data_IF_718393460542
#
_entry.id   IF_718393460542
#
_cell.length_a   1.000
_cell.length_b   1.000
_cell.length_c   1.000
_cell.angle_alpha   90.00
_cell.angle_beta   90.00
_cell.angle_gamma   90.00
#
_symmetry.space_group_name_H-M   'P 1'
#
loop_
_entity.id
_entity.type
_entity.pdbx_description
1 polymer ?
#
# COMPACT_ATOMS: atom_id res chain seq x y z
N UNK A 1 -27.08 -39.36 7.39
CA UNK A 1 -25.88 -39.15 6.27
C UNK A 1 -24.38 -38.88 7.15
N UNK A 2 -24.38 -39.89 8.06
CA UNK A 2 -22.44 -39.70 8.32
C UNK A 2 -21.89 -40.71 7.70
N UNK A 3 -22.53 -41.60 7.01
CA UNK A 3 -21.99 -43.02 6.36
C UNK A 3 -20.79 -42.78 5.47
N UNK A 4 -20.93 -41.70 4.94
CA UNK A 4 -20.13 -41.33 3.28
C UNK A 4 -18.79 -41.32 3.88
N UNK A 5 -18.43 -40.63 5.01
CA UNK A 5 -16.64 -40.57 5.40
C UNK A 5 -15.87 -41.46 5.66
N UNK A 6 -16.18 -42.70 5.91
CA UNK A 6 -15.48 -44.05 6.55
C UNK A 6 -14.37 -44.64 5.30
N UNK A 7 -14.73 -44.16 4.13
CA UNK A 7 -13.98 -45.22 3.15
C UNK A 7 -12.50 -44.39 2.34
N UNK A 8 -11.66 -44.31 2.62
CA UNK A 8 -10.30 -43.82 2.20
C UNK A 8 -9.79 -42.44 2.32
N UNK A 9 -8.24 -42.58 3.25
CA UNK A 9 -7.86 -41.91 2.88
C UNK A 9 -7.46 -40.03 2.71
N UNK A 10 -9.13 -39.39 2.92
CA UNK A 10 -9.60 -38.00 2.69
C UNK A 10 -9.88 -37.72 3.76
N UNK A 11 -8.92 -37.18 4.72
CA UNK A 11 -9.41 -36.85 6.03
C UNK A 11 -10.15 -35.39 5.51
N UNK A 12 -11.54 -36.01 5.60
CA UNK A 12 -12.91 -34.74 5.87
C UNK A 12 -12.39 -33.76 6.30
N UNK A 13 -11.67 -32.82 6.02
CA UNK A 13 -11.45 -31.34 6.52
C UNK A 13 -12.61 -30.77 6.40
N UNK A 14 -12.99 -30.97 7.85
CA UNK A 14 -14.69 -30.35 8.06
C UNK A 14 -13.86 -28.71 8.33
N UNK A 15 -14.38 -28.15 7.26
CA UNK A 15 -14.15 -26.32 7.54
C UNK A 15 -15.13 -25.96 8.59
N UNK A 16 -15.12 -25.33 9.17
CA UNK A 16 -15.65 -24.40 9.96
C UNK A 16 -17.00 -23.49 9.75
N UNK A 17 -17.76 -24.48 9.04
CA UNK A 17 -18.96 -24.20 8.23
C UNK A 17 -19.94 -23.17 8.97
N UNK A 18 -20.25 -22.40 8.76
CA UNK A 18 -20.87 -20.80 8.88
C UNK A 18 -22.51 -21.45 8.64
N UNK A 19 -23.66 -21.89 8.90
CA UNK A 19 -24.63 -22.09 8.21
C UNK A 19 -25.50 -20.79 8.32
N UNK A 20 -25.23 -19.76 9.16
CA UNK A 20 -25.73 -17.98 8.54
C UNK A 20 -24.95 -17.09 8.25
N UNK A 21 -23.96 -17.64 7.10
CA UNK A 21 -23.31 -16.74 6.80
C UNK A 21 -23.92 -16.25 5.05
N UNK A 22 -23.97 -15.28 5.14
CA UNK A 22 -25.46 -14.40 3.93
C UNK A 22 -24.64 -13.81 3.47
N UNK A 23 -24.56 -13.25 2.10
CA UNK A 23 -23.98 -12.64 1.28
C UNK A 23 -23.92 -10.63 2.06
N UNK A 24 -22.66 -10.20 1.02
CA UNK A 24 -22.62 -9.04 1.36
C UNK A 24 -23.55 -8.29 0.23
N UNK A 25 -23.90 -7.57 1.25
CA UNK A 25 -24.94 -5.87 0.63
C UNK A 25 -24.19 -4.93 0.29
N UNK A 26 -23.79 -4.82 -0.86
CA UNK A 26 -23.30 -2.86 -1.06
C UNK A 26 -24.67 -2.07 -1.87
N UNK A 27 -24.31 -0.93 -1.27
CA UNK A 27 -25.29 0.19 -1.45
C UNK A 27 -24.39 1.27 -1.75
N UNK A 28 -24.17 1.48 -3.51
CA UNK A 28 -23.23 3.14 -3.94
C UNK A 28 -24.17 3.94 -4.59
N UNK A 29 -24.04 4.88 -4.20
CA UNK A 29 -24.37 6.36 -5.58
C UNK A 29 -22.75 7.02 -6.33
N UNK A 30 -22.86 7.15 -6.53
CA UNK A 30 -22.06 7.71 -7.95
C UNK A 30 -22.52 9.38 -8.74
N UNK A 31 -21.86 10.02 -8.53
CA UNK A 31 -22.06 11.34 -9.22
C UNK A 31 -21.27 11.64 -10.07
N UNK A 32 -21.05 11.50 -11.69
CA UNK A 32 -19.97 11.90 -12.41
C UNK A 32 -20.21 12.86 -13.50
N UNK A 33 -19.42 13.70 -13.62
CA UNK A 33 -19.54 14.61 -15.44
C UNK A 33 -18.16 14.52 -16.15
N UNK A 34 -18.31 13.96 -17.29
CA UNK A 34 -17.80 14.31 -17.75
C UNK A 34 -17.59 15.36 -19.07
N UNK A 35 -16.27 16.01 -19.11
CA UNK A 35 -16.08 17.38 -20.26
C UNK A 35 -15.06 16.90 -21.59
N UNK A 36 -15.57 17.73 -22.36
CA UNK A 36 -14.80 18.08 -23.49
C UNK A 36 -14.89 19.35 -23.73
N UNK A 37 -13.42 20.76 -24.00
CA UNK A 37 -12.96 21.43 -24.66
C UNK A 37 -12.62 21.86 -25.76
N UNK A 38 -12.38 22.77 -26.30
CA UNK A 38 -12.09 23.05 -27.68
C UNK A 38 -12.16 22.11 -28.60
N UNK A 39 -12.81 21.22 -29.28
CA UNK A 39 -13.17 20.80 -30.28
C UNK A 39 -12.12 19.34 -29.86
N UNK A 40 -12.22 18.89 -28.39
CA UNK A 40 -11.61 17.73 -27.86
C UNK A 40 -10.22 17.66 -27.74
N UNK A 41 -9.40 19.11 -27.68
CA UNK A 41 -7.88 19.33 -27.43
C UNK A 41 -8.27 19.35 -25.73
N UNK A 42 -9.39 19.38 -24.76
CA UNK A 42 -8.92 19.16 -23.46
C UNK A 42 -10.54 18.33 -22.97
N UNK A 43 -10.23 17.42 -22.51
CA UNK A 43 -11.05 16.20 -21.75
C UNK A 43 -10.91 15.82 -20.47
N UNK A 44 -11.83 15.07 -20.13
CA UNK A 44 -11.49 14.91 -18.34
C UNK A 44 -13.03 14.40 -17.83
N UNK A 45 -12.48 14.23 -16.74
CA UNK A 45 -14.22 13.54 -15.85
C UNK A 45 -13.95 13.88 -14.23
N UNK A 46 -14.65 13.89 -13.84
CA UNK A 46 -15.03 13.81 -12.36
C UNK A 46 -15.67 13.14 -11.93
N UNK A 47 -15.27 11.84 -10.68
CA UNK A 47 -16.81 11.53 -9.97
C UNK A 47 -16.28 11.23 -8.34
N UNK A 48 -17.50 11.69 -7.76
CA UNK A 48 -17.68 11.21 -6.21
C UNK A 48 -18.48 10.02 -6.02
N UNK A 49 -17.95 9.20 -5.20
CA UNK A 49 -18.82 8.03 -5.09
C UNK A 49 -18.58 7.91 -3.25
N UNK A 50 -20.06 7.11 -2.93
CA UNK A 50 -19.97 7.09 -1.31
C UNK A 50 -20.63 5.51 -1.22
N UNK A 51 -19.97 4.73 -0.95
CA UNK A 51 -20.49 2.83 -0.89
C UNK A 51 -20.36 2.85 0.29
N UNK A 52 -21.67 1.77 0.59
CA UNK A 52 -22.24 0.80 2.34
C UNK A 52 -21.70 -0.18 1.69
N UNK A 53 -20.91 -0.90 2.81
CA UNK A 53 -21.33 -2.31 2.75
C UNK A 53 -21.89 -2.90 3.62
N UNK A 54 -22.79 -3.68 3.82
CA UNK A 54 -23.65 -4.67 4.87
C UNK A 54 -23.32 -6.00 4.79
N UNK A 55 -23.19 -6.42 5.93
CA UNK A 55 -23.32 -7.44 6.13
C UNK A 55 -21.40 -8.02 5.51
N UNK A 56 -20.12 -7.00 6.01
CA UNK A 56 -18.80 -7.60 5.89
C UNK A 56 -18.44 -9.17 5.94
N UNK A 57 -17.62 -9.98 4.87
CA UNK A 57 -17.06 -10.94 5.21
C UNK A 57 -15.97 -10.86 5.36
N UNK A 58 -15.54 -11.77 6.47
CA UNK A 58 -14.43 -12.01 6.88
C UNK A 58 -13.66 -13.24 8.10
N UNK A 59 -12.97 -13.86 7.82
CA UNK A 59 -12.03 -14.95 8.24
C UNK A 59 -11.68 -14.38 10.08
N UNK A 60 -12.87 -14.98 10.59
CA UNK A 60 -12.52 -15.12 12.51
C UNK A 60 -11.51 -16.16 13.12
N UNK A 61 -11.27 -15.58 13.97
CA UNK A 61 -10.43 -16.66 14.76
C UNK A 61 -11.89 -17.09 16.28
N UNK A 62 -12.03 -18.20 16.13
CA UNK A 62 -12.69 -19.28 16.95
C UNK A 62 -11.98 -19.86 17.70
N UNK A 63 -12.89 -20.34 19.00
CA UNK A 63 -12.35 -21.33 19.93
C UNK A 63 -12.27 -22.56 19.40
N UNK A 64 -10.93 -23.31 19.62
CA UNK A 64 -10.93 -24.83 19.32
C UNK A 64 -11.21 -25.56 20.70
N UNK A 65 -11.75 -26.55 20.75
CA UNK A 65 -12.71 -27.09 19.92
C UNK A 65 -13.93 -25.76 20.41
N UNK A 66 -15.49 -25.99 19.29
CA UNK A 66 -15.60 -26.85 18.67
C UNK A 66 -15.16 -26.80 17.18
N UNK A 67 -14.77 -25.89 16.97
CA UNK A 67 -14.25 -25.72 15.42
C UNK A 67 -12.98 -25.95 15.03
N UNK A 68 -12.67 -27.13 14.19
CA UNK A 68 -11.71 -27.90 14.13
C UNK A 68 -10.27 -26.76 13.71
N UNK A 69 -10.93 -25.72 12.29
CA UNK A 69 -9.23 -25.01 12.37
C UNK A 69 -9.43 -23.91 12.86
N UNK A 70 -10.11 -23.25 14.13
CA UNK A 70 -9.39 -22.46 14.97
C UNK A 70 -10.16 -20.96 14.01
N UNK A 71 -10.97 -21.43 12.73
CA UNK A 71 -11.17 -19.95 12.33
C UNK A 71 -12.72 -20.73 11.28
N UNK A 72 -13.68 -19.54 11.19
CA UNK A 72 -14.55 -19.27 10.66
C UNK A 72 -14.98 -18.15 9.87
N UNK A 73 -15.49 -18.43 8.19
CA UNK A 73 -16.08 -17.02 7.94
C UNK A 73 -17.05 -16.97 8.44
N UNK A 74 -17.54 -15.20 8.68
CA UNK A 74 -18.69 -14.44 9.15
C UNK A 74 -19.16 -13.01 8.97
N UNK A 75 -20.39 -12.99 8.94
CA UNK A 75 -20.54 -11.52 8.40
C UNK A 75 -20.34 -10.59 10.02
N UNK A 76 -19.29 -10.00 9.35
CA UNK A 76 -18.43 -8.90 10.95
C UNK A 76 -19.20 -7.62 10.71
N UNK A 77 -19.46 -7.06 10.49
CA UNK A 77 -20.13 -5.47 10.17
C UNK A 77 -20.35 -4.72 8.96
N UNK A 78 -20.29 -3.57 9.37
CA UNK A 78 -20.96 -2.83 8.48
C UNK A 78 -19.34 -1.75 8.25
N UNK A 79 -19.13 -1.12 6.70
CA UNK A 79 -18.22 -0.58 6.41
C UNK A 79 -18.74 0.82 5.44
N UNK A 80 -18.55 1.34 5.75
CA UNK A 80 -18.34 3.05 4.32
C UNK A 80 -17.48 3.24 3.87
N UNK A 81 -16.92 3.31 2.39
CA UNK A 81 -16.11 3.85 1.90
C UNK A 81 -16.46 4.95 0.72
N UNK A 82 -16.19 5.93 0.63
CA UNK A 82 -16.26 7.77 0.15
C UNK A 82 -14.89 7.86 -0.98
N UNK A 83 -15.31 8.09 -1.89
CA UNK A 83 -14.08 8.60 -2.62
C UNK A 83 -14.13 10.39 -3.78
N UNK A 84 -12.90 10.44 -4.27
CA UNK A 84 -13.73 10.93 -5.43
C UNK A 84 -12.12 10.86 -6.99
N UNK A 85 -12.36 10.51 -7.96
CA UNK A 85 -11.56 10.42 -9.72
C UNK A 85 -11.89 11.60 -10.33
N UNK A 86 -10.95 11.99 -10.30
CA UNK A 86 -10.33 13.19 -11.34
C UNK A 86 -9.34 12.63 -12.37
N UNK A 87 -9.66 13.06 -13.61
CA UNK A 87 -8.68 12.73 -14.77
C UNK A 87 -8.96 14.24 -15.87
N UNK A 88 -7.91 14.47 -16.18
CA UNK A 88 -7.91 15.46 -17.11
C UNK A 88 -6.55 15.44 -18.29
N UNK A 89 -7.06 15.26 -19.46
CA UNK A 89 -6.37 15.00 -20.86
C UNK A 89 -6.04 16.28 -21.71
N UNK A 90 -5.38 15.82 -22.47
CA UNK A 90 -5.70 16.59 -24.11
C UNK A 90 -3.80 16.97 -24.61
N UNK A 91 -4.16 18.03 -25.91
CA UNK A 91 -3.18 19.01 -26.28
C UNK A 91 -2.57 19.41 -25.61
N UNK A 92 -2.04 20.04 -25.27
CA UNK A 92 -0.80 21.03 -24.27
C UNK A 92 -0.39 22.04 -25.66
N UNK A 93 0.09 21.50 -26.28
CA UNK A 93 0.32 22.38 -27.42
C UNK A 93 0.39 21.38 -28.75
N UNK A 94 -0.30 21.71 -29.97
CA UNK A 94 -0.70 21.22 -31.27
C UNK A 94 0.16 21.84 -32.04
N UNK A 95 1.14 21.78 -32.90
CA UNK A 95 1.67 22.88 -33.99
C UNK A 95 1.98 21.46 -35.09
N UNK A 96 2.21 22.08 -36.12
CA UNK A 96 2.50 21.12 -37.38
C UNK A 96 4.18 20.23 -37.41
N UNK A 97 5.03 20.46 -36.38
CA UNK A 97 6.12 19.83 -36.14
C UNK A 97 6.27 19.05 -34.64
N UNK A 98 5.40 19.86 -34.35
CA UNK A 98 5.59 19.35 -32.43
C UNK A 98 4.34 19.09 -31.48
N UNK A 99 4.32 18.22 -31.07
CA UNK A 99 2.93 17.71 -30.37
C UNK A 99 3.11 17.18 -28.91
N UNK A 100 2.43 18.47 -27.49
CA UNK A 100 2.63 17.75 -26.73
C UNK A 100 1.39 17.48 -25.71
N UNK A 101 1.22 15.99 -25.93
CA UNK A 101 -0.41 15.72 -25.05
C UNK A 101 0.13 15.12 -23.45
N UNK A 102 -0.35 15.47 -22.95
CA UNK A 102 -0.51 15.30 -20.89
C UNK A 102 -1.78 14.59 -20.44
N UNK A 103 -2.16 14.03 -19.60
CA UNK A 103 -3.17 13.44 -19.12
C UNK A 103 -2.63 13.14 -17.55
N UNK A 104 -3.52 13.49 -16.49
CA UNK A 104 -3.47 13.43 -15.17
C UNK A 104 -4.28 12.88 -14.83
N UNK A 105 -4.29 11.73 -13.76
CA UNK A 105 -5.12 11.48 -13.08
C UNK A 105 -5.26 11.28 -11.54
N UNK A 106 -6.07 11.89 -11.10
CA UNK A 106 -5.86 11.79 -9.48
C UNK A 106 -7.28 11.17 -8.65
N UNK A 107 -6.61 10.33 -7.86
CA UNK A 107 -8.40 9.84 -6.37
C UNK A 107 -7.76 9.85 -5.33
N UNK A 108 -9.04 9.87 -4.63
CA UNK A 108 -9.11 10.24 -2.99
C UNK A 108 -9.87 8.90 -2.58
N UNK A 109 -9.54 7.90 -1.84
CA UNK A 109 -10.17 6.96 -1.25
C UNK A 109 -10.33 7.21 0.66
N UNK A 110 -11.50 7.08 0.85
CA UNK A 110 -11.34 6.48 2.36
C UNK A 110 -12.31 5.74 3.22
N UNK A 111 -12.06 5.00 3.92
CA UNK A 111 -13.04 4.02 4.48
C UNK A 111 -12.91 3.69 5.97
N UNK A 112 -14.50 3.58 6.57
CA UNK A 112 -14.55 3.91 7.99
C UNK A 112 -15.52 2.75 8.41
N UNK A 113 -15.08 1.67 9.22
CA UNK A 113 -16.00 0.74 10.12
C UNK A 113 -17.35 1.63 11.06
N UNK A 114 -18.39 1.47 10.42
CA UNK A 114 -19.44 1.42 11.02
C UNK A 114 -20.22 1.17 12.35
N UNK A 115 -20.17 -0.32 12.05
CA UNK A 115 -20.79 -0.94 12.94
C UNK A 115 -20.38 -2.56 13.14
N UNK A 116 -19.96 -3.19 14.34
CA UNK A 116 -19.16 -4.54 14.04
C UNK A 116 -20.13 -5.71 14.98
N UNK A 117 -20.49 -6.80 14.30
CA UNK A 117 -21.59 -7.22 14.76
C UNK A 117 -21.23 -8.37 15.98
N UNK A 118 -22.11 -9.02 16.44
CA UNK A 118 -22.00 -10.41 17.58
C UNK A 118 -20.59 -9.78 18.79
N UNK A 119 -20.13 -10.64 18.56
CA UNK A 119 -19.23 -10.74 19.71
C UNK A 119 -17.55 -10.05 19.02
N UNK A 120 -17.74 -9.76 18.03
CA UNK A 120 -16.53 -9.31 17.15
C UNK A 120 -16.36 -7.86 17.59
N UNK A 121 -16.41 -6.97 18.61
CA UNK A 121 -16.32 -5.75 19.10
C UNK A 121 -14.98 -5.26 18.63
N UNK A 122 -14.05 -6.34 18.06
CA UNK A 122 -12.85 -6.02 17.58
C UNK A 122 -12.24 -6.92 17.41
N UNK A 123 -10.88 -6.63 16.02
CA UNK A 123 -10.23 -7.81 15.33
C UNK A 123 -8.96 -7.09 15.70
N UNK A 124 -7.97 -7.43 15.98
CA UNK A 124 -6.55 -7.07 15.70
C UNK A 124 -5.82 -8.01 14.96
N UNK A 125 -4.97 -7.37 14.13
CA UNK A 125 -4.63 -7.76 12.54
C UNK A 125 -3.19 -7.15 12.33
N UNK A 126 -2.38 -7.82 11.27
CA UNK A 126 -1.10 -7.48 11.29
C UNK A 126 -0.04 -7.82 12.28
N UNK A 127 -0.62 -9.36 12.53
CA UNK A 127 0.60 -9.95 13.42
C UNK A 127 1.71 -10.38 12.13
N UNK A 128 2.86 -9.59 12.10
CA UNK A 128 3.77 -10.31 11.29
C UNK A 128 4.47 -11.98 11.83
N UNK A 129 4.09 -12.83 10.86
CA UNK A 129 5.14 -14.26 11.31
C UNK A 129 6.39 -13.76 11.50
N UNK A 130 7.18 -13.44 11.77
CA UNK A 130 8.53 -12.81 11.92
C UNK A 130 9.13 -13.22 13.35
N UNK A 131 9.93 -13.80 13.08
CA UNK A 131 10.69 -14.06 14.67
C UNK A 131 10.42 -12.95 15.69
N UNK A 132 9.77 -13.06 16.60
CA UNK A 132 10.10 -12.25 17.68
C UNK A 132 9.34 -10.37 17.27
N UNK A 133 8.76 -10.94 16.07
CA UNK A 133 7.28 -9.42 16.24
C UNK A 133 6.93 -8.97 17.41
N UNK A 134 6.45 -7.33 17.79
CA UNK A 134 6.43 -7.16 19.42
C UNK A 134 4.80 -6.89 19.26
N UNK A 135 3.52 -7.73 18.60
CA UNK A 135 2.46 -7.54 18.49
C UNK A 135 1.60 -7.22 17.44
N UNK A 136 0.18 -7.16 17.30
CA UNK A 136 -0.44 -6.71 16.16
C UNK A 136 -0.71 -4.81 15.85
N UNK A 137 -0.24 -4.62 14.49
CA UNK A 137 0.17 -3.34 14.22
C UNK A 137 -1.06 -2.03 13.34
N UNK A 138 -2.14 -3.47 13.66
CA UNK A 138 -3.75 -2.92 13.00
C UNK A 138 -4.84 -3.47 13.99
N UNK A 139 -6.03 -2.03 13.86
CA UNK A 139 -7.23 -2.94 14.70
C UNK A 139 -8.64 -2.71 13.53
N UNK A 140 -9.16 -3.54 13.38
CA UNK A 140 -11.11 -3.31 13.57
C UNK A 140 -11.23 -2.97 14.42
N UNK A 141 -11.96 -1.87 14.41
CA UNK A 141 -13.27 -1.84 15.25
C UNK A 141 -13.97 -0.61 14.91
N UNK A 142 -15.07 -0.74 15.58
CA UNK A 142 -16.17 0.50 15.65
C UNK A 142 -15.95 1.45 15.62
N UNK A 143 -15.95 2.75 15.00
CA UNK A 143 -15.37 4.03 14.25
C UNK A 143 -14.03 4.28 13.65
N UNK A 144 -12.82 2.88 13.28
CA UNK A 144 -11.68 3.14 12.96
C UNK A 144 -12.13 3.42 11.93
N UNK A 145 -10.74 4.06 11.33
CA UNK A 145 -10.60 3.89 10.01
C UNK A 145 -9.66 3.02 9.38
N UNK A 146 -10.10 2.79 8.18
CA UNK A 146 -9.55 1.62 7.32
C UNK A 146 -7.78 2.33 7.04
N UNK A 147 -7.09 1.23 7.72
CA UNK A 147 -5.81 1.39 6.87
C UNK A 147 -5.03 2.10 8.07
N UNK A 148 -5.95 2.66 9.48
CA UNK A 148 -5.02 3.11 10.13
C UNK A 148 -4.06 2.00 11.03
N UNK A 149 -3.11 2.52 11.41
CA UNK A 149 -2.40 1.81 12.21
C UNK A 149 -2.86 1.83 13.67
N UNK A 150 -2.40 0.76 14.80
CA UNK A 150 -3.10 0.75 15.76
C UNK A 150 -1.85 0.22 17.08
N UNK A 151 -0.57 1.43 17.41
CA UNK A 151 0.23 0.52 18.28
C UNK A 151 0.47 2.10 19.18
N UNK A 152 1.20 1.68 20.38
CA UNK A 152 1.82 2.71 21.15
C UNK A 152 2.76 3.91 20.55
N UNK A 153 2.31 4.84 21.13
CA UNK A 153 2.52 6.46 20.60
C UNK A 153 4.18 6.63 21.88
N UNK A 154 5.46 6.35 20.55
CA UNK A 154 6.67 7.36 21.35
C UNK A 154 6.88 7.94 22.13
N UNK A 155 7.06 8.40 23.27
CA UNK A 155 7.50 9.21 24.18
C UNK A 155 9.20 9.85 24.53
N UNK A 156 10.03 9.36 24.12
CA UNK A 156 11.61 9.19 24.20
C UNK A 156 12.55 8.26 24.34
N UNK A 157 13.45 8.18 24.90
CA UNK A 157 14.32 6.87 25.47
C UNK A 157 15.00 7.61 26.86
N UNK A 158 15.17 6.79 27.69
CA UNK A 158 15.69 7.22 29.32
C UNK A 158 17.17 7.17 28.78
N UNK A 159 17.65 7.50 30.22
CA UNK A 159 19.08 7.21 30.10
C UNK A 159 19.81 6.32 29.72
N UNK A 160 19.28 4.79 29.88
CA UNK A 160 20.10 4.13 29.07
C UNK A 160 19.29 3.39 27.72
N UNK A 161 18.54 4.08 27.05
CA UNK A 161 18.55 4.23 25.59
C UNK A 161 17.07 3.18 25.54
N UNK A 162 16.08 2.96 26.60
CA UNK A 162 15.54 1.99 26.84
C UNK A 162 14.18 2.76 26.46
N UNK A 163 13.06 2.32 25.71
CA UNK A 163 11.85 3.24 24.91
C UNK A 163 11.33 4.11 26.11
N UNK A 164 10.46 5.31 25.62
CA UNK A 164 9.39 5.74 26.51
C UNK A 164 8.23 5.63 25.97
N UNK A 165 7.33 5.27 26.50
CA UNK A 165 6.15 5.30 25.86
C UNK A 165 5.13 6.26 26.58
N UNK A 166 3.96 6.92 25.88
CA UNK A 166 2.45 7.46 26.53
C UNK A 166 1.65 6.56 26.57
N UNK A 167 1.45 6.20 27.98
CA UNK A 167 -0.28 5.40 28.26
C UNK A 167 -1.00 5.97 27.95
N UNK A 168 -2.39 5.56 27.84
CA UNK A 168 -3.90 6.11 27.66
C UNK A 168 -4.40 7.23 27.98
N UNK A 169 -3.52 7.78 29.02
CA UNK A 169 -4.03 8.91 30.07
C UNK A 169 -3.01 9.84 29.21
N UNK A 170 -1.99 9.44 29.09
CA UNK A 170 -1.03 10.33 28.16
C UNK A 170 0.14 10.63 29.08
N UNK A 171 0.66 9.57 30.36
CA UNK A 171 1.12 9.55 30.78
C UNK A 171 2.60 9.19 30.50
N UNK A 172 4.10 9.33 30.60
CA UNK A 172 5.67 9.17 30.17
C UNK A 172 5.75 7.50 30.84
N UNK A 173 5.42 6.08 30.59
CA UNK A 173 6.04 5.16 30.82
C UNK A 173 6.77 4.67 30.37
N UNK A 174 8.04 3.87 31.28
CA UNK A 174 8.84 2.92 30.38
C UNK A 174 7.94 1.68 29.82
N UNK A 175 8.65 1.23 28.61
CA UNK A 175 7.87 0.31 27.94
C UNK A 175 7.96 -0.65 28.33
N UNK A 176 8.49 -1.28 29.81
CA UNK A 176 7.94 -2.74 30.66
C UNK A 176 6.78 -2.43 31.29
N UNK A 177 6.28 -1.48 31.37
CA UNK A 177 4.90 -1.28 31.78
C UNK A 177 3.64 -1.04 31.24
N UNK A 178 4.14 -1.05 29.68
CA UNK A 178 2.89 -0.67 28.21
C UNK A 178 2.30 -2.19 28.88
N UNK A 179 0.90 -1.29 28.31
CA UNK A 179 -0.45 -2.45 28.08
C UNK A 179 -1.15 -2.91 26.90
N UNK A 180 -1.98 -3.58 26.50
CA UNK A 180 -2.11 -3.30 25.09
C UNK A 180 -2.85 -2.29 25.27
N UNK A 181 -3.85 -2.01 26.14
CA UNK A 181 -4.64 -0.69 25.94
C UNK A 181 -4.53 1.05 26.20
N UNK A 182 -3.13 1.09 26.12
CA UNK A 182 -2.01 2.11 25.66
C UNK A 182 -2.01 2.30 24.43
N UNK A 183 -2.48 1.18 23.55
CA UNK A 183 -2.19 1.59 21.88
C UNK A 183 -3.47 2.71 21.25
N UNK A 184 -2.60 3.32 20.13
CA UNK A 184 -3.66 4.52 20.25
C UNK A 184 -3.38 4.63 18.48
N UNK A 185 -4.62 5.14 17.97
CA UNK A 185 -4.66 4.97 16.27
C UNK A 185 -3.74 6.26 15.67
N UNK A 186 -2.67 5.98 15.23
CA UNK A 186 -1.31 6.69 14.67
C UNK A 186 -1.09 6.55 13.09
N UNK A 187 -1.48 7.32 11.96
CA UNK A 187 -0.72 7.13 11.00
C UNK A 187 -2.17 6.37 10.15
N UNK A 188 -1.86 6.42 8.67
CA UNK A 188 -2.59 5.68 8.11
C UNK A 188 -1.74 4.92 6.68
N UNK A 189 -1.60 3.99 6.45
CA UNK A 189 -1.49 3.17 5.54
C UNK A 189 -1.79 3.58 3.79
N UNK A 190 -3.25 4.09 3.90
CA UNK A 190 -3.71 4.20 3.01
C UNK A 190 -3.51 5.57 2.05
N UNK A 191 -2.57 6.08 0.99
CA UNK A 191 -2.67 7.08 0.25
C UNK A 191 -3.90 8.00 0.18
N UNK A 192 -3.60 9.02 1.03
CA UNK A 192 -4.97 10.31 0.84
C UNK A 192 -5.17 10.65 -0.56
N UNK A 193 -3.84 10.72 -1.21
CA UNK A 193 -4.08 10.84 -3.04
C UNK A 193 -3.11 10.21 -3.74
N UNK A 194 -3.73 9.25 -5.05
CA UNK A 194 -2.86 8.39 -5.66
C UNK A 194 -3.13 9.59 -7.14
N UNK A 195 -1.49 9.52 -7.60
CA UNK A 195 -1.87 10.48 -8.88
C UNK A 195 -1.10 9.33 -9.49
N UNK A 196 -1.20 9.85 -11.53
CA UNK A 196 -0.83 9.21 -12.53
C UNK A 196 -0.73 10.18 -13.47
N UNK A 197 0.74 10.86 -14.19
CA UNK A 197 0.87 11.64 -15.22
C UNK A 197 1.52 10.93 -15.77
N UNK A 198 1.22 11.49 -17.16
CA UNK A 198 1.62 10.64 -18.33
C UNK A 198 1.85 12.05 -19.32
N UNK A 199 3.24 11.91 -20.35
CA UNK A 199 3.27 13.23 -20.96
C UNK A 199 4.33 12.54 -22.37
N UNK A 200 3.40 13.09 -23.52
CA UNK A 200 4.00 12.23 -24.58
C UNK A 200 4.37 13.50 -25.14
N UNK A 201 5.37 13.52 -26.02
CA UNK A 201 5.95 14.67 -27.16
C UNK A 201 6.45 14.31 -27.83
N UNK A 202 5.90 14.52 -28.95
CA UNK A 202 6.06 14.14 -30.66
C UNK A 202 6.88 15.26 -31.18
N UNK A 203 7.97 15.24 -31.93
CA UNK A 203 8.44 16.46 -32.52
C UNK A 203 9.03 15.48 -34.03
N UNK A 204 8.56 15.88 -35.02
CA UNK A 204 8.94 15.48 -36.08
C UNK A 204 8.67 13.38 -36.21
N UNK A 205 9.82 12.92 -36.23
CA UNK A 205 10.28 11.69 -36.45
C UNK A 205 10.41 11.21 -34.72
N UNK A 206 10.44 11.78 -34.28
CA UNK A 206 11.16 11.41 -32.65
C UNK A 206 9.45 11.43 -31.76
N UNK A 207 9.21 10.45 -30.94
CA UNK A 207 8.63 10.46 -29.68
C UNK A 207 9.10 10.34 -28.67
N UNK A 208 9.04 10.86 -27.67
CA UNK A 208 9.41 10.79 -26.20
C UNK A 208 8.32 10.76 -24.79
N UNK A 209 8.44 9.88 -24.55
CA UNK A 209 7.63 9.42 -23.76
C UNK A 209 7.70 9.34 -22.09
N UNK A 210 7.11 9.77 -20.84
CA UNK A 210 7.50 10.01 -19.69
C UNK A 210 6.11 9.27 -18.65
N UNK A 211 6.35 8.58 -18.35
CA UNK A 211 4.97 8.09 -17.12
C UNK A 211 5.64 8.54 -15.93
N UNK A 212 5.00 8.83 -15.04
CA UNK A 212 4.95 9.02 -13.73
C UNK A 212 3.63 8.96 -13.05
N UNK A 213 3.86 8.62 -11.37
CA UNK A 213 3.03 8.15 -10.95
C UNK A 213 3.35 8.75 -9.35
N UNK A 214 2.38 8.48 -7.88
CA UNK A 214 2.98 9.58 -6.74
C UNK A 214 1.68 8.87 -5.89
N UNK A 215 2.01 8.57 -4.92
CA UNK A 215 1.09 8.23 -3.59
C UNK A 215 1.72 9.63 -2.86
N UNK A 216 0.61 10.12 -1.75
CA UNK A 216 0.87 11.19 -1.06
C UNK A 216 -0.08 11.10 -0.06
N UNK A 217 0.18 11.11 1.56
CA UNK A 217 0.17 11.53 2.62
C UNK A 217 -0.62 9.94 3.23
N UNK A 218 0.23 9.06 3.44
CA UNK A 218 0.30 8.16 4.21
C UNK A 218 1.82 7.46 4.60
N UNK A 219 1.36 7.06 5.35
CA UNK A 219 2.21 5.97 6.29
C UNK A 219 2.60 4.62 6.30
N UNK A 220 4.41 4.56 6.27
CA UNK A 220 4.92 3.11 6.15
C UNK A 220 5.40 2.61 7.37
N UNK A 221 5.17 1.64 8.19
CA UNK A 221 5.90 0.99 9.52
C UNK A 221 7.26 1.03 8.96
N UNK A 222 8.33 0.94 8.83
CA UNK A 222 9.61 0.76 8.60
C UNK A 222 9.94 -0.72 9.60
N UNK A 223 10.34 -1.29 9.08
CA UNK A 223 10.56 -2.75 9.96
C UNK A 223 12.07 -2.79 10.35
N UNK A 224 13.16 -2.06 9.27
CA UNK A 224 14.31 -2.40 9.50
C UNK A 224 15.22 -1.65 10.44
N UNK A 225 14.57 -0.10 10.47
CA UNK A 225 15.53 0.11 11.89
C UNK A 225 14.87 -0.40 13.26
N UNK A 226 14.01 -1.23 13.32
CA UNK A 226 13.36 -1.77 14.45
C UNK A 226 14.03 -3.24 14.47
N UNK A 227 14.40 -4.03 13.40
CA UNK A 227 14.94 -5.14 13.57
C UNK A 227 16.63 -5.25 13.29
N UNK A 228 17.09 -4.35 12.89
CA UNK A 228 18.49 -4.47 12.27
C UNK A 228 19.12 -3.03 12.87
N UNK A 229 18.49 -2.21 13.77
CA UNK A 229 18.59 -0.77 14.00
C UNK A 229 18.94 -0.70 15.75
N UNK A 230 18.60 -1.69 16.47
CA UNK A 230 18.36 -1.68 17.50
C UNK A 230 19.74 -2.95 18.10
N UNK A 231 21.36 -2.30 18.75
CA UNK A 231 22.34 -2.69 19.24
C UNK A 231 21.71 -3.72 19.74
N UNK A 232 22.56 -4.83 19.72
CA UNK A 232 22.48 -6.16 21.22
C UNK A 232 21.18 -6.92 21.02
N UNK A 233 20.00 -6.21 20.03
CA UNK A 233 18.45 -6.71 19.58
C UNK A 233 18.76 -7.69 18.45
N UNK A 234 19.80 -7.44 17.64
CA UNK A 234 19.72 -8.20 16.79
C UNK A 234 19.67 -10.00 16.71
N UNK A 235 18.81 -10.82 16.27
CA UNK A 235 18.51 -11.73 16.50
C UNK A 235 19.71 -12.70 16.61
N UNK A 236 20.00 -13.03 17.77
CA UNK A 236 21.02 -14.32 18.45
C UNK A 236 22.09 -14.05 16.97
N UNK A 237 22.46 -13.00 16.55
CA UNK A 237 24.13 -13.19 16.16
C UNK A 237 24.04 -13.44 14.95
N UNK A 238 22.95 -13.39 14.16
CA UNK A 238 22.71 -13.75 12.64
C UNK A 238 22.62 -13.28 11.78
N UNK A 239 22.53 -11.80 11.90
CA UNK A 239 22.16 -10.64 11.07
C UNK A 239 22.89 -10.04 11.30
N UNK A 240 23.55 -9.25 9.95
CA UNK A 240 24.24 -7.76 10.48
C UNK A 240 23.76 -6.60 11.04
N UNK A 241 24.19 -5.43 12.02
CA UNK A 241 23.91 -4.38 12.18
C UNK A 241 23.69 -3.60 11.16
N UNK A 242 22.11 -2.93 10.86
CA UNK A 242 22.29 -1.52 9.91
C UNK A 242 23.19 -0.54 9.98
N UNK A 243 23.62 -0.13 9.14
CA UNK A 243 24.77 0.91 9.29
C UNK A 243 24.21 1.87 10.41
N UNK A 244 23.01 2.37 9.93
CA UNK A 244 23.00 3.98 10.73
C UNK A 244 22.61 3.61 12.48
N UNK A 245 22.65 2.26 12.29
CA UNK A 245 22.13 2.03 14.22
C UNK A 245 23.84 2.22 14.87
N UNK A 246 24.80 2.37 13.95
CA UNK A 246 26.38 2.82 14.37
C UNK A 246 26.90 4.10 14.47
N UNK A 247 26.03 5.04 13.32
CA UNK A 247 27.13 6.30 13.63
C UNK A 247 25.13 7.35 13.33
N UNK A 248 24.35 7.25 12.70
CA UNK A 248 22.85 8.08 13.14
C UNK A 248 22.37 7.91 14.42
N UNK A 249 22.73 9.53 14.41
CA UNK A 249 21.94 10.18 15.83
C UNK A 249 20.54 9.69 16.23
N UNK A 250 19.61 9.52 15.08
CA UNK A 250 18.43 8.79 15.39
C UNK A 250 18.14 7.21 15.84
N UNK A 251 19.24 6.54 15.69
CA UNK A 251 19.36 5.01 15.79
C UNK A 251 21.20 4.51 17.41
N UNK A 252 21.20 5.61 17.16
CA UNK A 252 22.88 4.82 17.34
C UNK A 252 22.85 4.51 18.94
N UNK A 253 21.92 5.15 19.48
CA UNK A 253 21.92 5.33 21.05
C UNK A 253 20.78 4.23 21.29
N UNK A 254 20.13 3.84 20.79
CA UNK A 254 18.85 2.91 21.28
C UNK A 254 19.24 1.54 21.60
N UNK A 255 19.11 1.53 23.09
CA UNK A 255 19.71 0.12 23.61
C UNK A 255 18.50 -1.33 23.90
N UNK A 256 17.41 -0.59 23.90
CA UNK A 256 16.07 -1.29 24.82
C UNK A 256 15.55 -2.43 23.36
N UNK A 257 14.85 -3.44 24.25
CA UNK A 257 14.19 -4.23 22.95
C UNK A 257 13.07 -3.49 22.24
N UNK A 258 13.27 -3.61 21.02
CA UNK A 258 12.13 -3.19 20.09
C UNK A 258 10.62 -3.48 20.09
N UNK A 259 10.07 -2.46 20.11
CA UNK A 259 8.94 -1.68 20.24
C UNK A 259 7.94 -1.51 19.01
N UNK A 260 6.79 -1.83 19.14
CA UNK A 260 5.57 -1.23 17.85
C UNK A 260 5.15 -0.06 18.46
N UNK A 261 5.72 1.04 17.47
CA UNK A 261 5.51 2.28 17.70
C UNK A 261 5.80 3.14 16.59
N UNK A 262 5.05 4.12 17.02
CA UNK A 262 5.23 5.76 15.94
C UNK A 262 6.69 6.30 15.62
N UNK A 263 7.63 5.50 16.18
CA UNK A 263 8.92 5.90 16.24
C UNK A 263 9.83 5.61 14.95
N UNK A 264 9.38 4.31 14.12
CA UNK A 264 9.18 3.59 13.18
C UNK A 264 8.55 3.30 11.74
N UNK A 265 7.18 4.55 12.34
CA UNK A 265 6.41 5.11 11.21
C UNK A 265 6.88 6.21 10.91
N UNK A 266 7.12 6.04 9.23
CA UNK A 266 7.51 7.16 8.17
C UNK A 266 6.75 7.58 7.10
N UNK A 267 6.42 8.65 6.85
CA UNK A 267 6.02 9.19 5.33
C UNK A 267 6.56 8.41 4.01
N UNK A 268 5.51 8.21 3.62
CA UNK A 268 6.03 6.98 2.36
C UNK A 268 5.31 7.76 1.72
N UNK A 269 5.22 9.10 1.43
CA UNK A 269 5.15 9.76 0.33
C UNK A 269 6.05 9.92 -1.20
N UNK A 270 5.67 9.79 -1.86
CA UNK A 270 6.99 9.62 -3.43
C UNK A 270 6.24 10.26 -4.27
N UNK A 271 6.97 10.55 -5.38
CA UNK A 271 6.89 10.84 -7.04
C UNK A 271 8.12 10.02 -7.32
N UNK A 272 7.45 8.83 -8.38
CA UNK A 272 7.94 8.10 -8.77
C UNK A 272 8.30 8.27 -10.50
N UNK A 273 8.94 8.24 -11.28
CA UNK A 273 9.27 8.30 -13.06
C UNK A 273 9.84 6.80 -12.74
N UNK A 274 8.20 6.23 -13.54
CA UNK A 274 8.03 4.99 -13.96
C UNK A 274 8.81 4.14 -15.11
N UNK A 275 8.57 5.22 -16.45
CA UNK A 275 9.26 5.14 -17.33
C UNK A 275 9.70 6.10 -18.53
N UNK A 276 10.73 6.05 -19.16
CA UNK A 276 11.17 7.46 -20.22
C UNK A 276 11.42 6.64 -21.16
N UNK A 277 10.37 6.80 -22.52
CA UNK A 277 11.02 5.61 -23.38
C UNK A 277 11.04 6.86 -25.09
N UNK A 278 11.64 7.18 -25.61
CA UNK A 278 12.30 7.74 -26.56
C UNK A 278 11.98 6.85 -27.81
N UNK A 279 11.50 7.19 -28.98
CA UNK A 279 11.41 6.21 -29.95
C UNK A 279 11.95 7.35 -31.38
N UNK A 280 12.18 6.61 -32.77
CA UNK A 280 12.35 7.10 -33.36
C UNK A 280 11.76 6.33 -35.14
N UNK A 281 10.61 7.08 -35.91
CA UNK A 281 9.78 6.58 -36.34
C UNK A 281 10.44 7.04 -38.35
N UNK A 282 10.84 5.62 -38.94
CA UNK A 282 10.81 5.88 -39.91
C UNK A 282 10.01 5.80 -40.91
N UNK A 283 9.46 6.68 -42.22
CA UNK A 283 8.41 6.31 -42.86
C UNK A 283 9.26 5.54 -43.92
N UNK A 284 8.99 3.81 -43.70
CA UNK A 284 9.41 2.96 -45.18
C UNK A 284 9.06 2.96 -46.59
N UNK A 285 7.57 3.33 -46.66
CA UNK A 285 7.21 3.79 -47.88
C UNK A 285 7.65 4.16 -48.82
N UNK A 286 9.04 5.31 -48.41
CA UNK A 286 9.99 6.28 -49.35
C UNK A 286 10.47 5.36 -50.35
N UNK A 287 10.91 3.65 -49.30
CA UNK A 287 12.45 3.31 -49.72
C UNK A 287 11.50 1.52 -50.29
N UNK A 288 10.83 1.30 -50.11
CA UNK A 288 10.18 -0.07 -49.65
C UNK A 288 8.66 -0.17 -49.75
N UNK A 289 7.82 -1.04 -50.51
CA UNK A 289 6.58 -1.53 -50.88
C UNK A 289 6.57 -2.25 -50.04
N UNK A 290 6.66 -3.36 -49.19
CA UNK A 290 6.33 -4.00 -48.10
C UNK A 290 6.16 -3.96 -46.72
N UNK A 291 6.57 -2.70 -46.33
CA UNK A 291 6.67 -1.78 -44.91
C UNK A 291 6.51 -0.34 -45.38
N UNK A 292 5.35 0.05 -44.49
CA UNK A 292 5.11 1.50 -44.20
C UNK A 292 5.79 2.16 -43.55
N UNK A 293 6.46 1.68 -42.02
CA UNK A 293 7.12 2.04 -40.74
C UNK A 293 7.30 1.47 -40.53
N UNK A 294 9.04 1.87 -40.06
CA UNK A 294 10.21 1.41 -39.08
C UNK A 294 10.03 2.42 -37.48
N UNK A 295 9.90 1.92 -36.70
CA UNK A 295 9.98 2.57 -35.23
C UNK A 295 11.09 1.66 -34.33
N UNK A 296 12.38 2.29 -34.21
CA UNK A 296 13.30 2.34 -33.03
C UNK A 296 13.02 2.67 -31.73
N UNK A 297 13.16 2.15 -30.68
CA UNK A 297 12.72 2.72 -29.51
C UNK A 297 13.50 2.07 -28.26
N UNK A 298 13.98 2.77 -27.38
CA UNK A 298 14.71 2.76 -25.85
C UNK A 298 13.52 2.82 -25.00
N UNK A 299 13.16 2.31 -23.83
CA UNK A 299 12.65 2.50 -22.80
C UNK A 299 14.04 2.15 -21.38
N UNK A 300 13.68 3.14 -19.94
CA UNK A 300 14.17 3.23 -18.99
C UNK A 300 13.34 2.85 -18.55
N UNK A 301 13.21 1.39 -17.63
CA UNK A 301 11.81 1.65 -16.18
C UNK A 301 12.50 1.80 -15.14
N UNK A 302 11.67 2.22 -14.56
CA UNK A 302 12.18 1.98 -12.80
C UNK A 302 13.21 3.55 -12.80
N UNK A 303 12.71 4.58 -13.52
CA UNK A 303 13.73 5.24 -13.52
C UNK A 303 14.65 6.46 -12.31
N UNK A 304 13.50 6.30 -11.42
CA UNK A 304 13.92 7.18 -10.54
C UNK A 304 12.82 7.01 -9.07
N UNK A 305 12.46 7.22 -8.05
CA UNK A 305 11.96 7.36 -7.31
C UNK A 305 12.25 8.81 -5.85
N UNK A 306 11.65 9.30 -6.20
CA UNK A 306 11.13 10.61 -5.30
C UNK A 306 10.99 10.61 -3.94
N UNK A 307 11.59 10.74 -2.88
CA UNK A 307 10.66 10.68 -1.35
C UNK A 307 11.59 10.84 -0.12
N UNK A 308 10.99 11.17 0.84
CA UNK A 308 11.70 11.17 2.22
C UNK A 308 12.03 10.19 2.65
N UNK A 309 11.45 8.86 2.34
CA UNK A 309 11.07 7.76 3.14
C UNK A 309 12.67 6.81 2.99
N UNK A 310 12.69 6.17 4.43
CA UNK A 310 14.07 5.74 4.68
C UNK A 310 14.69 4.39 4.27
N UNK A 311 13.45 3.69 3.62
CA UNK A 311 13.63 2.41 3.60
C UNK A 311 14.27 1.87 2.00
N UNK A 312 13.72 0.56 1.91
CA UNK A 312 13.82 0.21 0.31
C UNK A 312 13.02 0.70 -1.04
N UNK A 313 11.88 0.65 -0.21
CA UNK A 313 10.62 0.94 -1.12
C UNK A 313 9.17 1.64 -0.77
N UNK A 314 9.27 2.88 -0.56
CA UNK A 314 7.38 3.49 -0.16
C UNK A 314 6.42 3.02 -0.32
N UNK A 315 6.47 2.08 -1.60
CA UNK A 315 5.41 1.86 -2.54
C UNK A 315 5.12 -0.27 -1.52
N UNK A 316 5.04 0.06 -0.65
CA UNK A 316 4.26 -1.46 0.20
C UNK A 316 2.94 -1.88 -0.45
N UNK A 317 2.96 -2.55 0.06
CA UNK A 317 1.18 -3.47 0.80
C UNK A 317 0.43 -2.61 0.83
N UNK A 318 -0.66 -1.95 0.52
CA UNK A 318 -1.57 -0.93 0.84
C UNK A 318 -3.28 -1.77 0.93
N UNK A 319 -3.21 -3.27 0.45
CA UNK A 319 -4.27 -3.72 0.06
C UNK A 319 -4.63 -5.28 1.30
N UNK A 320 -5.77 -4.75 1.81
CA UNK A 320 -6.16 -5.80 3.01
C UNK A 320 -5.95 -5.12 4.19
N UNK A 321 -5.78 -5.73 5.37
CA UNK A 321 -5.68 -4.65 6.94
C UNK A 321 -4.22 -5.34 7.09
N UNK A 322 -3.47 -5.53 6.49
CA UNK A 322 -1.68 -5.97 6.88
C UNK A 322 -1.17 -5.00 5.85
N UNK A 323 -1.70 -3.85 5.62
CA UNK A 323 -0.93 -3.11 4.56
C UNK A 323 0.08 -2.08 5.16
N UNK A 324 1.01 -1.68 4.79
CA UNK A 324 1.53 -0.12 4.98
C UNK A 324 2.69 -0.73 5.95
N UNK A 325 3.26 -1.82 5.82
CA UNK A 325 4.59 -2.42 6.68
C UNK A 325 5.78 -2.99 5.19
N UNK A 326 6.86 -1.85 5.64
CA UNK A 326 8.01 -2.19 4.86
C UNK A 326 8.67 -3.65 5.62
N UNK A 327 8.68 -4.70 5.27
CA UNK A 327 9.19 -6.16 5.95
C UNK A 327 10.17 -6.29 5.30
N UNK A 328 11.47 -6.09 6.28
CA UNK A 328 13.43 -6.34 6.32
C UNK A 328 13.10 -7.82 5.54
N UNK A 329 12.55 -8.56 5.65
CA UNK A 329 12.83 -10.20 5.11
C UNK A 329 11.99 -10.63 3.92
N UNK A 330 11.12 -9.79 3.35
CA UNK A 330 10.67 -9.58 1.94
C UNK A 330 10.54 -8.24 1.41
N UNK A 331 12.01 -7.97 1.11
CA UNK A 331 12.35 -6.66 0.22
C UNK A 331 12.99 -7.01 -0.80
N UNK A 332 12.43 -7.27 -2.14
CA UNK A 332 12.82 -7.09 -3.38
C UNK A 332 13.35 -5.42 -4.01
N UNK A 333 14.63 -5.66 -4.37
CA UNK A 333 15.01 -4.06 -4.70
C UNK A 333 14.35 -3.89 -6.38
N UNK A 334 13.93 -2.41 -6.06
CA UNK A 334 13.91 -2.08 -7.35
C UNK A 334 14.91 -1.92 -8.56
N UNK A 335 14.40 -3.04 -9.08
CA UNK A 335 15.51 -2.81 -9.89
C UNK A 335 15.35 -2.16 -11.40
N UNK A 336 16.52 -1.10 -12.00
CA UNK A 336 16.28 -0.36 -13.56
C UNK A 336 16.43 -1.42 -14.58
N UNK A 337 15.37 -1.04 -15.41
CA UNK A 337 15.39 -1.52 -16.78
C UNK A 337 15.45 -1.19 -17.85
N UNK A 338 16.15 -1.95 -19.03
CA UNK A 338 16.63 -0.97 -20.08
C UNK A 338 15.98 -1.82 -21.28
N UNK A 339 15.20 -1.44 -22.49
CA UNK A 339 14.66 -1.89 -23.21
C UNK A 339 15.03 -1.55 -24.41
N UNK A 340 15.58 -2.12 -25.82
CA UNK A 340 15.66 -2.00 -26.79
C UNK A 340 14.55 -2.68 -27.88
N UNK A 341 13.87 -1.61 -28.71
CA UNK A 341 13.14 -2.36 -29.38
C UNK A 341 12.59 -1.91 -31.06
N UNK A 342 12.06 -2.84 -31.98
CA UNK A 342 11.67 -2.58 -33.32
C UNK A 342 10.56 -2.60 -33.05
N UNK A 343 9.98 -1.96 -34.02
CA UNK A 343 8.30 -2.10 -34.32
C UNK A 343 8.40 -1.70 -35.92
N UNK A 344 8.08 -2.62 -36.84
CA UNK A 344 7.80 -2.67 -38.34
C UNK A 344 6.14 -2.71 -38.69
N UNK A 345 5.88 -1.89 -39.13
CA UNK A 345 4.79 -1.73 -40.33
C UNK A 345 4.41 -2.15 -41.11
N UNK A 346 3.46 -2.83 -41.52
CA UNK A 346 3.81 -3.48 -42.99
C UNK A 346 2.13 -2.97 -44.02
#
# INVERSE_FOLDING_TARGET
EISECLVGSEMCIRDSVNPYLGWEEKKEWNIGVDYSFFGNRMYGKFDYYRRKIDGMIYEVNVPQPPYPNGKQWQNIGEMESKGWEFEVGGDIIQNKDFTWTSSLNMSHNSGKILTMYGNNSRMDGNAMDEPGWPGDASRIEEGAEIGAFHMWKFAGFDDKGDFLLYNKDGEVIPASQKSVDDKQYIGNYLPKVMMGWNNTFTYKNFDLGINMRSWIGFDVLNTYPMYLGIQGQSGAGQWNLWKPALDDPKYKDIRGVKQLCDYFLEDGSFLKIDAITLGYTLALSKYTKWAERLRVYGTVGNVATITGYSGHNPEVNITGWEGGVDKVWNCDPIVRTYTLGIQVTF
#
